data_IF_548144118127
#
_entry.id   IF_548144118127
#
_cell.length_a   1.000
_cell.length_b   1.000
_cell.length_c   1.000
_cell.angle_alpha   90.00
_cell.angle_beta   90.00
_cell.angle_gamma   90.00
#
_symmetry.space_group_name_H-M   'P 1'
#
loop_
_entity.id
_entity.type
_entity.pdbx_description
1 polymer ?
#
# COMPACT_ATOMS: atom_id res chain seq x y z
N UNK A 1 -62.01 -46.77 17.96
CA UNK A 1 -61.63 -46.10 16.84
C UNK A 1 -60.91 -44.71 17.12
N UNK A 2 -59.14 -44.95 17.42
CA UNK A 2 -58.52 -43.84 17.58
C UNK A 2 -57.49 -43.87 16.09
N UNK A 3 -57.81 -41.99 15.46
CA UNK A 3 -57.30 -41.43 14.98
C UNK A 3 -55.98 -41.09 14.93
N UNK A 4 -55.26 -41.60 14.57
CA UNK A 4 -53.26 -40.84 14.78
C UNK A 4 -53.43 -39.84 13.54
N UNK A 5 -52.96 -38.75 14.28
CA UNK A 5 -52.64 -37.80 13.57
C UNK A 5 -50.78 -38.10 12.99
N UNK A 6 -50.53 -38.16 11.64
CA UNK A 6 -49.03 -38.27 11.26
C UNK A 6 -48.88 -37.03 11.23
N UNK A 7 -47.82 -36.86 11.95
CA UNK A 7 -46.76 -35.30 11.45
C UNK A 7 -45.72 -35.65 10.95
N UNK A 8 -45.72 -34.93 9.43
CA UNK A 8 -45.08 -34.96 8.71
C UNK A 8 -43.56 -33.97 9.16
N UNK A 9 -42.74 -35.14 9.87
CA UNK A 9 -41.18 -34.12 9.89
C UNK A 9 -40.72 -33.24 8.57
N UNK A 10 -40.79 -32.75 8.20
CA UNK A 10 -39.75 -31.89 7.08
C UNK A 10 -38.46 -32.08 7.59
N UNK A 11 -37.77 -32.76 6.27
CA UNK A 11 -35.67 -32.68 6.48
C UNK A 11 -34.98 -31.52 6.88
N UNK A 12 -34.46 -31.24 8.26
CA UNK A 12 -33.66 -30.42 8.28
C UNK A 12 -32.59 -30.00 7.91
N UNK A 13 -33.07 -29.63 6.51
CA UNK A 13 -32.02 -28.88 5.68
C UNK A 13 -32.34 -27.16 5.56
N UNK A 14 -32.94 -26.49 6.45
CA UNK A 14 -33.14 -25.31 6.76
C UNK A 14 -31.55 -24.73 6.53
N UNK A 15 -30.82 -24.06 5.51
CA UNK A 15 -29.75 -23.51 5.55
C UNK A 15 -30.31 -22.33 6.26
N UNK A 16 -29.48 -22.07 7.22
CA UNK A 16 -29.48 -21.14 8.21
C UNK A 16 -29.04 -19.79 7.75
N UNK A 17 -30.07 -19.17 7.13
CA UNK A 17 -29.21 -17.63 6.41
C UNK A 17 -28.20 -17.31 7.50
N UNK A 18 -27.38 -17.56 7.32
CA UNK A 18 -26.85 -16.12 8.03
C UNK A 18 -27.13 -14.75 7.82
N UNK A 19 -27.23 -13.89 9.06
CA UNK A 19 -27.81 -12.36 8.98
C UNK A 19 -26.93 -11.41 7.89
N UNK A 20 -27.22 -11.00 7.07
CA UNK A 20 -26.66 -10.76 6.09
C UNK A 20 -25.53 -9.38 6.61
N UNK A 21 -24.56 -9.79 6.76
CA UNK A 21 -23.76 -8.56 7.38
C UNK A 21 -23.35 -7.05 6.47
N UNK A 22 -23.65 -6.24 7.16
CA UNK A 22 -23.89 -4.89 6.45
C UNK A 22 -22.90 -4.66 5.50
N UNK A 23 -23.27 -4.25 3.87
CA UNK A 23 -22.51 -4.64 2.62
C UNK A 23 -21.57 -3.33 3.14
N UNK A 24 -20.24 -3.48 2.40
CA UNK A 24 -19.26 -2.73 2.72
C UNK A 24 -19.24 -1.52 2.18
N UNK A 25 -19.46 -0.43 2.47
CA UNK A 25 -19.80 1.16 1.99
C UNK A 25 -18.39 1.23 1.42
N UNK A 26 -18.72 1.78 0.00
CA UNK A 26 -17.78 2.53 -0.57
C UNK A 26 -17.60 3.76 -1.48
N UNK A 27 -16.93 4.94 -1.23
CA UNK A 27 -16.84 5.91 -2.09
C UNK A 27 -15.62 5.74 -3.15
N UNK A 28 -16.23 6.04 -4.64
CA UNK A 28 -15.06 5.85 -5.56
C UNK A 28 -14.89 7.41 -6.02
N UNK A 29 -13.71 7.66 -5.80
CA UNK A 29 -12.88 9.00 -6.72
C UNK A 29 -11.84 8.86 -7.48
N UNK A 30 -12.22 9.37 -8.72
CA UNK A 30 -11.95 9.37 -10.44
C UNK A 30 -12.20 10.04 -10.91
N UNK A 31 -11.08 11.03 -11.29
CA UNK A 31 -11.74 11.82 -12.81
C UNK A 31 -12.19 11.41 -14.12
N UNK A 32 -11.67 10.45 -14.44
CA UNK A 32 -12.22 9.09 -15.66
C UNK A 32 -13.45 8.80 -15.46
N UNK A 33 -15.04 9.50 -15.96
CA UNK A 33 -16.01 8.67 -15.75
C UNK A 33 -16.42 7.34 -16.55
N UNK A 34 -15.87 7.16 -17.45
CA UNK A 34 -15.70 5.64 -18.14
C UNK A 34 -15.70 4.67 -17.08
N UNK A 35 -14.33 4.96 -16.13
CA UNK A 35 -13.58 4.16 -15.24
C UNK A 35 -14.71 4.06 -14.04
N UNK A 36 -15.34 5.31 -13.42
CA UNK A 36 -16.08 5.09 -12.18
C UNK A 36 -17.55 4.26 -12.20
N UNK A 37 -17.92 4.47 -14.07
CA UNK A 37 -18.99 3.51 -14.51
C UNK A 37 -18.88 2.14 -14.41
N UNK A 38 -17.29 1.83 -14.59
CA UNK A 38 -16.64 0.34 -14.61
C UNK A 38 -16.41 -0.52 -13.73
N UNK A 39 -16.24 0.50 -12.30
CA UNK A 39 -15.82 0.01 -10.91
C UNK A 39 -16.83 0.15 -10.31
N UNK A 40 -17.93 1.11 -10.59
CA UNK A 40 -19.11 0.93 -9.85
C UNK A 40 -20.65 -0.28 -10.43
N UNK A 41 -20.30 -1.08 -11.69
CA UNK A 41 -20.82 -1.68 -12.37
C UNK A 41 -20.15 -3.05 -11.37
N UNK A 42 -18.87 -2.82 -11.69
CA UNK A 42 -18.05 -4.19 -10.60
C UNK A 42 -18.60 -4.35 -9.24
N UNK A 43 -18.45 -3.18 -8.73
CA UNK A 43 -18.52 -3.74 -7.39
C UNK A 43 -20.06 -3.76 -7.00
N UNK A 44 -21.07 -3.21 -8.00
CA UNK A 44 -22.95 -3.73 -7.93
C UNK A 44 -22.83 -5.14 -8.15
N UNK A 45 -22.12 -5.63 -8.54
CA UNK A 45 -22.15 -6.82 -9.01
C UNK A 45 -21.45 -7.82 -8.01
N UNK A 46 -20.78 -7.56 -7.09
CA UNK A 46 -20.28 -8.27 -5.72
C UNK A 46 -20.97 -8.58 -4.68
N UNK A 47 -21.40 -9.38 -4.20
CA UNK A 47 -22.13 -9.34 -3.20
C UNK A 47 -21.72 -8.51 -1.72
N UNK A 48 -22.44 -7.94 -1.21
CA UNK A 48 -21.55 -7.76 0.18
C UNK A 48 -20.99 -6.41 -0.14
N UNK A 49 -20.72 -5.64 -1.38
CA UNK A 49 -20.33 -4.41 -1.23
C UNK A 49 -21.77 -3.10 -1.79
N UNK A 50 -20.65 -2.30 -1.38
CA UNK A 50 -21.54 -0.96 -1.77
C UNK A 50 -21.33 0.41 -2.48
N UNK A 51 -21.31 0.99 -3.33
CA UNK A 51 -21.16 2.35 -3.85
C UNK A 51 -22.35 3.03 -3.46
N UNK A 52 -21.72 4.10 -2.36
CA UNK A 52 -21.96 5.25 -1.32
C UNK A 52 -22.05 6.32 -2.05
N UNK A 53 -21.57 6.57 -2.77
CA UNK A 53 -20.75 7.98 -3.50
C UNK A 53 -20.06 7.99 -4.58
N UNK A 54 -20.07 8.94 -5.34
CA UNK A 54 -18.53 9.26 -6.30
C UNK A 54 -18.19 10.66 -6.02
N UNK A 55 -17.22 10.76 -6.70
CA UNK A 55 -16.46 11.85 -6.91
C UNK A 55 -15.47 12.01 -8.17
N UNK A 56 -15.56 12.98 -9.02
CA UNK A 56 -14.78 13.77 -10.20
C UNK A 56 -13.49 14.53 -9.46
N UNK A 57 -13.02 14.88 -8.54
CA UNK A 57 -11.77 15.72 -8.42
C UNK A 57 -11.66 15.50 -6.34
N UNK A 58 -10.68 16.18 -6.04
CA UNK A 58 -10.21 15.99 -4.48
C UNK A 58 -11.04 16.81 -3.59
N UNK A 59 -11.33 18.05 -4.12
CA UNK A 59 -12.63 18.68 -2.99
C UNK A 59 -13.98 17.56 -2.90
N UNK A 60 -14.42 17.18 -4.00
CA UNK A 60 -15.70 16.90 -3.77
C UNK A 60 -15.64 15.07 -2.96
N UNK A 61 -13.96 14.54 -2.98
CA UNK A 61 -13.93 13.32 -2.50
C UNK A 61 -13.72 13.64 -1.21
N UNK A 62 -13.24 14.79 -0.70
CA UNK A 62 -12.75 15.03 1.02
C UNK A 62 -14.31 15.43 1.68
N UNK A 63 -15.61 16.27 0.49
CA UNK A 63 -16.52 16.80 1.47
C UNK A 63 -17.59 15.29 1.43
N UNK A 64 -17.44 14.44 0.29
CA UNK A 64 -18.30 12.82 0.25
C UNK A 64 -17.57 12.15 1.68
N UNK A 65 -16.53 11.99 1.62
CA UNK A 65 -15.86 11.29 2.62
C UNK A 65 -16.75 12.01 4.03
N UNK A 66 -16.37 13.03 4.03
CA UNK A 66 -16.81 13.54 5.63
C UNK A 66 -18.68 13.45 5.49
N UNK A 67 -19.06 13.42 4.58
CA UNK A 67 -20.76 13.43 4.86
C UNK A 67 -21.00 11.70 4.81
N UNK A 68 -20.50 10.72 4.22
CA UNK A 68 -21.13 9.45 4.00
C UNK A 68 -20.19 8.75 5.05
N UNK A 69 -18.85 9.01 5.45
CA UNK A 69 -18.04 8.17 6.20
C UNK A 69 -18.23 6.36 5.70
N UNK A 70 -17.50 6.86 4.37
CA UNK A 70 -17.49 5.21 3.85
C UNK A 70 -16.59 4.31 4.50
N UNK A 71 -16.76 2.85 4.60
CA UNK A 71 -15.33 2.12 5.20
C UNK A 71 -14.78 1.79 4.10
N UNK A 72 -14.58 2.17 2.60
CA UNK A 72 -13.61 2.31 1.87
C UNK A 72 -13.53 3.47 0.94
N UNK A 73 -12.11 4.16 1.00
CA UNK A 73 -12.00 5.35 -0.28
C UNK A 73 -11.53 4.40 -1.09
N UNK A 74 -11.85 4.48 -2.73
CA UNK A 74 -11.18 4.46 -3.66
C UNK A 74 -10.66 5.58 -4.37
N UNK A 75 -9.77 6.12 -4.66
CA UNK A 75 -8.93 7.23 -4.83
C UNK A 75 -8.31 7.22 -5.79
N UNK A 76 -8.27 7.91 -6.83
CA UNK A 76 -7.17 8.48 -8.19
C UNK A 76 -5.81 8.94 -7.72
N UNK A 77 -4.99 9.26 -7.91
CA UNK A 77 -3.79 9.98 -7.73
C UNK A 77 -3.63 11.07 -8.42
N UNK A 78 -4.63 11.14 -9.55
CA UNK A 78 -4.52 12.38 -10.74
C UNK A 78 -5.90 12.74 -10.98
N UNK A 79 -6.33 13.81 -10.17
CA UNK A 79 -7.43 14.93 -9.93
C UNK A 79 -7.32 15.99 -10.15
N UNK A 80 -8.68 16.54 -10.72
CA UNK A 80 -8.23 18.20 -10.72
C UNK A 80 -8.46 18.64 -9.57
N UNK A 81 -7.49 19.92 -9.13
CA UNK A 81 -7.81 20.99 -7.92
C UNK A 81 -7.32 20.40 -7.26
N UNK A 82 -7.09 18.93 -6.36
CA UNK A 82 -6.54 18.39 -5.55
C UNK A 82 -5.79 16.66 -6.11
N UNK A 83 -4.58 16.72 -5.90
CA UNK A 83 -4.00 15.47 -5.87
C UNK A 83 -4.36 14.05 -5.18
N UNK A 84 -4.46 13.02 -5.52
CA UNK A 84 -5.02 12.00 -4.52
C UNK A 84 -3.82 11.82 -3.05
N UNK A 85 -2.62 12.73 -3.52
CA UNK A 85 -1.88 12.57 -2.55
C UNK A 85 -2.45 13.74 -0.99
N UNK A 86 -2.54 14.88 -1.69
CA UNK A 86 -3.69 15.89 -0.77
C UNK A 86 -4.82 15.30 -0.13
N UNK A 87 -5.65 14.61 -1.28
CA UNK A 87 -6.73 14.07 -0.20
C UNK A 87 -6.72 13.30 0.71
N UNK A 88 -5.15 11.93 0.51
CA UNK A 88 -5.17 11.24 1.71
C UNK A 88 -4.82 12.10 3.07
N UNK A 89 -3.99 13.27 2.25
CA UNK A 89 -3.29 13.30 3.65
C UNK A 89 -4.34 14.46 4.61
N UNK A 90 -5.26 15.32 3.82
CA UNK A 90 -6.37 16.02 4.21
C UNK A 90 -7.11 14.93 5.01
N UNK A 91 -7.78 13.70 4.49
CA UNK A 91 -8.56 12.80 5.14
C UNK A 91 -8.17 12.25 6.59
N UNK A 92 -7.17 11.65 6.20
CA UNK A 92 -5.66 11.20 7.05
C UNK A 92 -5.60 12.36 8.61
N UNK A 93 -5.47 13.54 8.41
CA UNK A 93 -5.41 14.11 9.44
C UNK A 93 -6.92 14.52 10.39
N UNK A 94 -7.67 14.16 9.13
CA UNK A 94 -9.26 14.56 10.33
C UNK A 94 -9.76 13.11 10.69
N UNK A 95 -9.31 11.84 10.00
CA UNK A 95 -9.73 10.50 10.33
C UNK A 95 -8.73 9.83 10.34
N UNK A 96 -8.60 9.57 11.46
CA UNK A 96 -6.78 8.59 11.32
C UNK A 96 -7.44 7.37 11.17
N UNK A 97 -7.92 6.89 11.36
CA UNK A 97 -8.76 5.45 10.80
C UNK A 97 -9.39 5.31 9.51
N UNK A 98 -8.98 6.42 8.88
CA UNK A 98 -9.44 6.41 7.02
C UNK A 98 -8.97 4.85 6.55
N UNK A 99 -9.65 4.85 5.52
CA UNK A 99 -9.52 3.31 5.08
C UNK A 99 -9.54 3.69 3.84
N UNK A 100 -7.81 3.77 2.96
CA UNK A 100 -7.77 4.46 1.40
C UNK A 100 -7.00 3.84 1.02
N UNK A 101 -7.66 3.05 -0.29
CA UNK A 101 -7.11 2.38 -1.13
C UNK A 101 -6.60 3.09 -2.70
N UNK A 102 -5.68 3.27 -2.96
CA UNK A 102 -5.43 4.22 -4.05
C UNK A 102 -5.62 2.64 -5.11
N UNK A 103 -6.18 3.42 -6.50
CA UNK A 103 -6.50 2.69 -7.94
C UNK A 103 -5.74 3.71 -9.01
N UNK A 104 -4.55 3.54 -9.34
CA UNK A 104 -4.39 4.84 -10.46
C UNK A 104 -3.50 3.94 -11.56
N UNK A 105 -3.89 4.69 -12.89
CA UNK A 105 -2.89 4.58 -14.32
C UNK A 105 -1.45 4.44 -13.96
N UNK A 106 -0.78 5.15 -12.79
CA UNK A 106 0.63 5.89 -12.82
C UNK A 106 1.61 4.86 -11.59
N UNK A 107 2.36 4.67 -11.79
CA UNK A 107 3.50 4.05 -11.00
C UNK A 107 4.81 4.61 -11.25
N UNK A 108 5.50 5.79 -10.50
CA UNK A 108 6.57 6.42 -10.01
C UNK A 108 7.05 6.17 -8.59
N UNK A 109 8.16 5.81 -8.06
CA UNK A 109 8.69 5.36 -7.08
C UNK A 109 8.08 6.56 -6.21
N UNK A 110 8.18 7.35 -6.21
CA UNK A 110 8.24 8.70 -4.97
C UNK A 110 6.54 8.84 -5.07
N UNK A 111 5.28 8.77 -6.00
CA UNK A 111 4.28 8.78 -5.78
C UNK A 111 3.54 7.46 -4.72
N UNK A 112 4.42 6.64 -5.16
CA UNK A 112 4.20 5.36 -4.48
C UNK A 112 4.16 5.55 -2.74
N UNK A 113 5.75 5.71 -2.81
CA UNK A 113 5.96 6.22 -1.48
C UNK A 113 5.17 7.48 -0.86
N UNK A 114 5.59 8.96 -1.19
CA UNK A 114 4.39 9.10 -0.50
C UNK A 114 2.96 9.56 0.08
N UNK A 115 2.30 8.41 -0.87
CA UNK A 115 0.74 8.19 -0.51
C UNK A 115 0.75 7.03 0.04
N UNK A 116 1.48 6.39 0.71
CA UNK A 116 1.84 5.32 1.53
C UNK A 116 2.18 5.91 2.87
N UNK A 117 3.10 6.88 3.02
CA UNK A 117 3.39 7.32 3.86
C UNK A 117 2.43 8.35 4.31
N UNK A 118 1.96 8.88 3.62
CA UNK A 118 0.46 9.83 3.95
C UNK A 118 -0.64 9.69 4.27
N UNK A 119 -0.53 8.30 4.17
CA UNK A 119 -1.39 6.99 4.83
C UNK A 119 -2.14 6.32 4.28
N UNK A 120 -2.18 6.07 3.05
CA UNK A 120 -2.63 4.60 2.39
C UNK A 120 -2.98 3.61 2.65
N UNK A 121 -3.62 3.13 3.05
CA UNK A 121 -3.74 1.63 3.10
C UNK A 121 -3.30 0.55 2.11
N UNK A 122 -3.45 0.86 1.22
CA UNK A 122 -3.45 0.19 -0.16
C UNK A 122 -2.92 0.71 -1.71
N UNK A 123 -2.47 0.11 -2.55
CA UNK A 123 -2.11 0.69 -3.76
C UNK A 123 -2.24 -0.37 -4.86
N UNK A 124 -2.92 -0.09 -5.97
CA UNK A 124 -3.69 -1.01 -7.34
C UNK A 124 -3.48 -0.25 -8.38
N UNK A 125 -2.98 -0.79 -9.29
CA UNK A 125 -2.83 0.05 -10.71
C UNK A 125 -4.45 -0.43 -11.35
N UNK A 126 -4.93 0.62 -12.05
CA UNK A 126 -5.74 0.59 -12.66
C UNK A 126 -6.01 -0.88 -13.75
N UNK A 127 -5.30 -1.30 -14.36
CA UNK A 127 -5.20 -2.57 -15.16
C UNK A 127 -5.48 -3.81 -14.75
N UNK A 128 -5.38 -3.98 -13.46
CA UNK A 128 -5.32 -5.37 -12.60
C UNK A 128 -6.47 -6.05 -12.52
N UNK A 129 -6.83 -7.26 -12.43
CA UNK A 129 -8.06 -8.15 -12.36
C UNK A 129 -9.06 -7.81 -11.96
N UNK A 130 -10.38 -7.87 -11.65
CA UNK A 130 -11.76 -7.76 -10.77
C UNK A 130 -11.01 -8.27 -9.60
N UNK A 131 -10.67 -9.56 -9.33
CA UNK A 131 -10.39 -10.41 -7.96
C UNK A 131 -9.34 -9.70 -7.01
N UNK A 132 -8.58 -9.46 -7.60
CA UNK A 132 -7.74 -8.43 -6.65
C UNK A 132 -7.87 -7.25 -6.28
N UNK A 133 -8.49 -6.42 -7.02
CA UNK A 133 -9.28 -5.34 -6.66
C UNK A 133 -10.58 -5.52 -5.64
N UNK A 134 -10.85 -6.65 -4.96
CA UNK A 134 -11.93 -7.30 -4.48
C UNK A 134 -11.08 -7.96 -3.04
N UNK A 135 -10.40 -8.50 -3.27
CA UNK A 135 -9.38 -8.89 -2.74
C UNK A 135 -8.68 -7.66 -1.60
N UNK A 136 -7.63 -6.62 -2.68
CA UNK A 136 -7.75 -5.23 -2.03
C UNK A 136 -8.52 -4.49 -0.91
N UNK A 137 -9.98 -4.24 -1.58
CA UNK A 137 -10.78 -4.24 -0.86
C UNK A 137 -11.22 -4.47 0.44
N UNK A 138 -11.51 -5.25 0.57
CA UNK A 138 -11.77 -6.51 1.71
C UNK A 138 -10.35 -6.64 2.52
N UNK A 139 -9.21 -6.20 2.01
CA UNK A 139 -8.09 -6.16 3.00
C UNK A 139 -8.07 -4.99 3.91
N UNK A 140 -8.08 -3.65 2.78
CA UNK A 140 -8.40 -2.56 3.57
C UNK A 140 -9.19 -1.85 4.39
N UNK A 141 -10.63 -2.50 4.15
CA UNK A 141 -11.22 -2.48 5.18
C UNK A 141 -10.96 -3.62 6.23
N UNK A 142 -10.24 -4.09 6.19
CA UNK A 142 -9.97 -4.74 7.53
C UNK A 142 -8.70 -4.24 8.48
N UNK A 143 -8.50 -3.33 7.73
CA UNK A 143 -7.52 -1.72 8.13
C UNK A 143 -5.57 -2.55 7.99
N UNK A 144 -5.62 -3.82 7.03
CA UNK A 144 -4.58 -4.10 6.37
C UNK A 144 -3.86 -4.03 5.27
N UNK A 145 -2.76 -3.25 5.31
CA UNK A 145 -2.01 -2.82 4.16
C UNK A 145 -2.35 -4.29 2.91
N UNK A 146 -2.26 -3.70 1.61
CA UNK A 146 -2.47 -4.64 0.79
C UNK A 146 -1.97 -3.66 -0.64
N UNK A 147 -0.80 -3.91 -0.91
CA UNK A 147 0.07 -3.44 -2.19
C UNK A 147 0.29 -5.22 -2.65
N UNK A 148 0.84 -5.02 -4.02
CA UNK A 148 1.38 -5.56 -5.01
C UNK A 148 3.12 -6.23 -4.01
N UNK A 149 3.28 -7.59 -4.04
CA UNK A 149 4.80 -7.69 -4.31
C UNK A 149 5.83 -6.58 -5.03
N UNK A 150 5.82 -6.07 -6.04
CA UNK A 150 6.54 -5.14 -6.73
C UNK A 150 6.12 -3.81 -6.02
N UNK A 151 5.48 -3.34 -5.87
CA UNK A 151 4.53 -2.63 -4.77
C UNK A 151 5.61 -1.74 -3.74
N UNK A 152 5.62 -3.02 -2.64
CA UNK A 152 6.32 -3.30 -1.76
C UNK A 152 7.34 -3.55 -1.70
N UNK A 153 8.49 -4.01 -2.76
CA UNK A 153 9.95 -3.30 -2.94
C UNK A 153 10.37 -2.21 -2.96
N UNK A 154 9.25 -1.49 -3.96
CA UNK A 154 9.58 -0.35 -4.11
C UNK A 154 9.77 0.63 -3.37
N UNK A 155 8.75 0.54 -2.71
CA UNK A 155 8.42 1.25 -0.84
C UNK A 155 9.51 1.30 -0.31
N UNK A 156 9.90 -0.16 0.05
CA UNK A 156 10.73 -0.62 0.22
C UNK A 156 12.20 -0.26 0.47
N UNK A 157 12.72 0.01 -0.87
CA UNK A 157 13.80 0.53 -1.55
C UNK A 157 13.63 2.17 -1.04
N UNK A 158 12.85 2.58 -1.45
CA UNK A 158 12.68 4.24 -1.51
C UNK A 158 13.02 4.82 0.16
N UNK A 159 12.52 3.81 0.84
CA UNK A 159 12.25 4.01 2.78
C UNK A 159 14.05 3.88 2.89
N UNK A 160 14.28 3.23 2.55
CA UNK A 160 15.55 2.58 2.79
C UNK A 160 16.71 3.82 2.57
N UNK A 161 16.26 4.14 1.12
CA UNK A 161 17.68 5.20 0.16
C UNK A 161 17.75 6.19 1.17
N UNK A 162 16.20 6.65 2.05
CA UNK A 162 15.85 7.76 2.25
C UNK A 162 16.79 7.74 3.86
N UNK A 163 16.99 6.94 4.45
CA UNK A 163 17.34 6.73 5.83
C UNK A 163 18.77 6.61 5.34
N UNK A 164 19.16 5.98 4.79
CA UNK A 164 20.61 5.88 4.53
C UNK A 164 21.54 7.67 3.43
N UNK A 165 22.25 7.93 4.70
CA UNK A 165 23.00 9.41 4.41
C UNK A 165 23.43 9.39 3.16
N UNK A 166 23.88 10.90 2.69
CA UNK A 166 24.82 10.46 1.46
C UNK A 166 26.36 9.67 1.71
N UNK A 167 27.08 10.09 3.09
CA UNK A 167 28.07 9.43 3.66
C UNK A 167 27.99 7.97 3.44
N UNK A 168 26.93 7.30 3.93
CA UNK A 168 26.92 6.26 3.86
C UNK A 168 26.53 5.27 2.49
N UNK A 169 25.93 5.82 1.97
CA UNK A 169 26.03 5.25 0.50
C UNK A 169 27.07 5.48 0.11
N UNK A 170 27.96 6.59 -0.13
CA UNK A 170 29.69 6.38 -0.65
C UNK A 170 30.45 5.13 -0.15
N UNK A 171 29.96 4.53 1.40
CA UNK A 171 30.78 3.69 2.18
C UNK A 171 30.55 2.45 1.87
N UNK A 172 28.97 2.49 1.59
CA UNK A 172 27.82 1.01 1.18
C UNK A 172 28.39 0.54 -0.23
N UNK A 173 28.58 1.59 -1.32
CA UNK A 173 28.95 1.65 -2.62
C UNK A 173 30.34 1.00 -2.58
N UNK A 174 30.90 1.28 -1.78
CA UNK A 174 32.50 0.91 -1.29
C UNK A 174 33.02 -0.96 -1.10
N UNK A 175 31.95 -0.85 0.18
CA UNK A 175 31.80 -2.17 0.31
C UNK A 175 31.18 -3.51 -0.61
N UNK A 176 30.60 -2.97 -0.88
CA UNK A 176 29.88 -3.32 -2.60
C UNK A 176 31.01 -4.15 -3.43
N UNK A 177 32.22 -3.38 -3.66
CA UNK A 177 33.28 -3.67 -4.47
C UNK A 177 34.21 -4.54 -3.59
N UNK A 178 34.16 -4.42 -2.21
CA UNK A 178 34.67 -5.45 -1.62
C UNK A 178 35.91 -4.68 -0.70
N UNK A 179 36.14 -3.12 -0.89
CA UNK A 179 36.83 -2.53 0.06
C UNK A 179 36.80 -3.14 1.34
N UNK A 180 38.09 -3.17 1.82
CA UNK A 180 38.36 -3.11 3.60
C UNK A 180 38.10 -1.14 4.03
N UNK A 181 38.04 -1.58 5.37
CA UNK A 181 37.65 -0.23 6.09
C UNK A 181 38.91 0.98 5.97
N UNK A 182 40.07 0.06 5.81
CA UNK A 182 41.06 0.87 5.44
C UNK A 182 41.16 1.34 4.16
N UNK A 183 40.78 1.09 2.92
CA UNK A 183 40.89 1.06 1.33
C UNK A 183 39.61 2.18 1.41
N UNK A 184 38.23 1.96 1.80
CA UNK A 184 37.35 2.58 2.22
C UNK A 184 38.08 4.19 2.75
N UNK A 185 38.73 4.35 3.85
CA UNK A 185 38.88 5.46 4.50
C UNK A 185 40.04 6.06 3.55
N UNK A 186 40.87 5.81 2.75
CA UNK A 186 41.96 6.71 2.27
C UNK A 186 40.92 6.94 0.87
N UNK A 187 40.07 6.09 0.36
CA UNK A 187 38.41 6.32 -0.31
C UNK A 187 38.85 7.85 -0.51
N UNK A 188 37.95 7.85 0.60
CA UNK A 188 36.65 8.52 1.47
C UNK A 188 37.57 9.66 1.84
N UNK A 189 39.03 9.96 2.66
CA UNK A 189 39.61 11.14 3.07
C UNK A 189 39.28 11.36 4.48
N UNK A 190 38.76 10.09 5.22
CA UNK A 190 38.80 10.28 6.70
C UNK A 190 39.05 8.61 7.44
N UNK A 191 39.04 8.84 8.59
CA UNK A 191 39.73 7.66 9.66
C UNK A 191 39.11 6.44 9.47
N UNK A 192 39.63 5.09 9.44
CA UNK A 192 39.06 3.64 9.46
C UNK A 192 38.16 3.82 10.60
N UNK A 193 38.37 4.40 11.75
CA UNK A 193 37.12 4.75 12.93
C UNK A 193 36.11 5.49 12.23
N UNK A 194 35.78 6.19 11.60
CA UNK A 194 35.29 6.74 10.98
C UNK A 194 34.28 5.91 9.85
N UNK A 195 35.04 5.37 9.26
CA UNK A 195 34.37 4.23 8.39
C UNK A 195 33.71 3.12 9.01
N UNK A 196 34.10 2.46 9.84
CA UNK A 196 33.75 1.27 11.15
C UNK A 196 32.52 2.50 11.83
N UNK A 197 32.39 3.48 12.08
CA UNK A 197 30.51 3.96 12.39
C UNK A 197 29.88 3.77 11.31
N UNK A 198 30.51 4.52 10.17
CA UNK A 198 29.14 4.92 9.21
C UNK A 198 29.03 3.20 8.92
N UNK A 199 29.79 1.97 8.83
CA UNK A 199 29.23 0.49 8.86
C UNK A 199 28.47 -0.02 9.54
N UNK A 200 29.31 0.42 11.22
CA UNK A 200 27.44 -0.26 11.53
C UNK A 200 26.33 0.54 12.10
N UNK A 201 26.64 2.24 11.55
CA UNK A 201 25.17 2.45 11.55
C UNK A 201 24.29 2.01 9.80
N UNK A 202 25.02 1.63 9.32
CA UNK A 202 24.28 0.97 8.18
C UNK A 202 23.77 -0.38 8.75
N UNK A 203 24.78 -1.06 9.33
CA UNK A 203 24.38 -2.52 9.51
C UNK A 203 22.64 -2.21 10.72
N UNK A 204 22.63 -0.80 11.28
CA UNK A 204 21.83 -0.59 12.25
C UNK A 204 20.55 -0.71 11.55
N UNK A 205 20.59 0.48 10.24
CA UNK A 205 19.41 1.06 9.37
C UNK A 205 19.12 -0.44 8.84
N UNK A 206 20.02 -1.29 8.40
CA UNK A 206 19.63 -2.14 7.54
C UNK A 206 18.62 -3.50 8.33
N UNK A 207 18.85 -3.33 9.46
CA UNK A 207 18.85 -4.26 10.36
C UNK A 207 19.35 -5.55 10.32
N UNK A 208 20.84 -5.70 9.31
CA UNK A 208 21.50 -6.67 8.87
C UNK A 208 22.40 -6.99 10.61
N UNK A 209 23.14 -8.42 10.55
CA UNK A 209 23.61 -8.78 11.16
C UNK A 209 25.05 -8.15 10.89
N UNK A 210 25.80 -8.40 9.33
CA UNK A 210 27.07 -7.95 9.35
C UNK A 210 27.67 -7.55 8.35
N UNK A 211 28.41 -6.82 7.25
CA UNK A 211 28.66 -6.06 6.42
C UNK A 211 28.55 -7.18 4.82
N UNK A 212 28.55 -8.33 5.14
CA UNK A 212 28.40 -9.19 3.78
C UNK A 212 26.85 -9.36 3.50
N UNK A 213 25.95 -9.37 4.54
CA UNK A 213 24.49 -9.03 4.80
C UNK A 213 23.89 -7.92 4.34
N UNK A 214 24.42 -7.32 4.52
CA UNK A 214 24.40 -5.78 4.18
C UNK A 214 24.55 -5.49 2.73
N UNK A 215 25.53 -5.79 1.99
CA UNK A 215 25.74 -5.64 0.82
C UNK A 215 24.81 -7.01 0.15
N UNK A 216 24.40 -8.02 0.23
CA UNK A 216 24.01 -9.18 -0.29
C UNK A 216 22.20 -8.32 0.05
N UNK A 217 22.18 -8.06 0.87
CA UNK A 217 20.46 -7.09 1.31
C UNK A 217 20.32 -6.04 0.29
N UNK A 218 21.28 -5.19 0.30
CA UNK A 218 21.45 -4.37 -0.92
C UNK A 218 21.06 -3.90 -2.23
N UNK A 219 22.29 -4.88 -2.97
CA UNK A 219 22.14 -5.48 -4.15
C UNK A 219 20.77 -6.79 -4.66
N UNK A 220 20.16 -7.21 -3.16
CA UNK A 220 19.01 -7.90 -3.65
C UNK A 220 17.92 -6.48 -3.75
N UNK A 221 17.89 -6.04 -2.85
CA UNK A 221 16.46 -4.90 -3.04
C UNK A 221 17.18 -3.17 -3.89
N UNK A 222 18.26 -3.39 -4.74
CA UNK A 222 18.51 -2.47 -5.79
C UNK A 222 19.05 -0.96 -5.33
N UNK A 223 19.23 -1.56 -4.20
CA UNK A 223 20.11 0.22 -3.37
C UNK A 223 21.21 0.25 -3.98
N UNK A 224 22.09 -0.68 -4.52
CA UNK A 224 23.27 -0.64 -4.96
C UNK A 224 22.96 -1.11 -6.31
N UNK A 225 23.93 -0.99 -7.61
CA UNK A 225 23.42 -1.54 -8.72
C UNK A 225 24.91 -2.44 -9.26
N UNK A 226 25.13 -3.28 -9.71
CA UNK A 226 26.38 -4.06 -10.18
C UNK A 226 26.98 -3.17 -10.94
N UNK A 227 26.84 -2.01 -12.03
CA UNK A 227 26.85 -1.14 -12.38
C UNK A 227 27.85 -0.31 -11.62
N UNK A 228 27.44 -0.02 -10.18
CA UNK A 228 27.97 1.43 -8.99
C UNK A 228 29.25 0.68 -8.62
N UNK A 229 29.54 -0.88 -9.37
CA UNK A 229 30.99 -1.69 -8.87
C UNK A 229 32.25 -1.25 -9.69
#
# INVERSE_FOLDING_TARGET
>A
MTTQTNTLRLPGWAVSAQPASKPIRILVADDHLVYRIGIRSLIASEPGFEVVGEASDGPQAITLYRNLRPDVLLLDLRMPQKSGIEVVKTIRKEFCDARILIVTSYQTEEEIFQVLEAGALGYILKDMGREMLIEAIRSVRGGKRWVSPTIQRQYTERALRQQITVREMEVLKLLARGLTNREIANVCGISAATVKNHVNSLLTKLEVADRTEAVSYCLAHGIVQLDDM
#
